data_IF_085485386752
#
_entry.id   IF_085485386752
#
_cell.length_a   1.000
_cell.length_b   1.000
_cell.length_c   1.000
_cell.angle_alpha   90.00
_cell.angle_beta   90.00
_cell.angle_gamma   90.00
#
_symmetry.space_group_name_H-M   'P 1'
#
loop_
_entity.id
_entity.type
_entity.pdbx_description
1 polymer ?
#
# COMPACT_ATOMS: atom_id res chain seq x y z
N UNK A 1 36.52 -11.98 -25.53
CA UNK A 1 36.04 -13.02 -26.34
C UNK A 1 34.70 -13.06 -25.98
N UNK A 2 33.52 -12.76 -26.57
CA UNK A 2 32.39 -12.65 -26.49
C UNK A 2 31.34 -14.21 -25.85
N UNK A 3 30.33 -14.24 -25.43
CA UNK A 3 29.03 -14.74 -25.46
C UNK A 3 27.87 -14.25 -24.88
N UNK A 4 27.43 -13.41 -25.40
CA UNK A 4 26.03 -13.16 -25.50
C UNK A 4 24.96 -14.27 -25.59
N UNK A 5 24.16 -14.81 -25.05
CA UNK A 5 23.30 -15.82 -25.66
C UNK A 5 21.73 -15.08 -25.51
N UNK A 6 21.65 -14.76 -26.84
CA UNK A 6 20.26 -14.48 -27.10
C UNK A 6 19.14 -15.47 -27.13
N UNK A 7 17.96 -15.11 -26.69
CA UNK A 7 16.84 -16.06 -27.14
C UNK A 7 15.96 -15.40 -27.02
N UNK A 8 15.17 -15.22 -28.66
CA UNK A 8 14.49 -14.80 -29.27
C UNK A 8 13.48 -15.84 -29.63
N UNK A 9 12.15 -16.06 -28.87
CA UNK A 9 10.76 -16.84 -29.43
C UNK A 9 9.70 -15.33 -29.69
N UNK A 10 9.74 -15.08 -31.00
CA UNK A 10 8.44 -15.65 -31.64
C UNK A 10 7.73 -16.20 -30.66
N UNK A 11 5.74 -15.40 -30.62
CA UNK A 11 5.60 -14.44 -32.08
C UNK A 11 4.40 -15.70 -32.66
N UNK A 12 3.10 -16.06 -31.66
CA UNK A 12 2.12 -16.54 -32.03
C UNK A 12 1.06 -15.79 -31.92
N UNK A 13 0.26 -14.63 -32.86
CA UNK A 13 -0.94 -14.45 -33.52
C UNK A 13 -1.13 -14.37 -34.51
N UNK A 14 -2.77 -15.56 -34.45
CA UNK A 14 -3.45 -15.76 -35.52
C UNK A 14 -4.49 -16.87 -35.19
N UNK A 15 -5.64 -16.57 -35.30
CA UNK A 15 -6.40 -16.26 -35.95
C UNK A 15 -8.08 -16.54 -34.74
N UNK A 16 -8.81 -15.53 -35.01
CA UNK A 16 -9.84 -14.94 -35.84
C UNK A 16 -10.77 -16.01 -36.73
N UNK A 17 -12.01 -15.78 -36.69
CA UNK A 17 -13.06 -16.17 -37.89
C UNK A 17 -13.56 -17.30 -36.55
N UNK A 18 -14.95 -17.43 -36.54
CA UNK A 18 -16.18 -16.26 -36.87
C UNK A 18 -17.21 -17.54 -35.81
N UNK A 19 -18.78 -16.61 -35.95
CA UNK A 19 -19.52 -15.64 -36.82
C UNK A 19 -20.36 -15.32 -36.26
N UNK A 20 -21.53 -14.21 -36.02
CA UNK A 20 -22.56 -13.85 -35.58
C UNK A 20 -23.68 -14.00 -36.46
N UNK A 21 -25.46 -14.12 -35.88
CA UNK A 21 -26.10 -14.18 -36.53
C UNK A 21 -27.35 -13.77 -36.04
N UNK A 22 -27.83 -12.54 -36.28
CA UNK A 22 -29.09 -12.08 -35.61
C UNK A 22 -29.79 -12.35 -37.11
N UNK A 23 -31.13 -12.61 -37.01
CA UNK A 23 -32.22 -11.91 -37.81
C UNK A 23 -33.40 -12.20 -37.10
N UNK A 24 -34.13 -11.39 -37.17
CA UNK A 24 -35.54 -11.08 -37.38
C UNK A 24 -35.22 -10.03 -38.61
N UNK A 25 -36.75 -9.50 -39.20
CA UNK A 25 -37.79 -9.82 -39.07
C UNK A 25 -38.82 -10.28 -39.81
N UNK A 26 -40.28 -9.82 -39.83
CA UNK A 26 -41.31 -9.85 -40.82
C UNK A 26 -42.48 -10.70 -41.99
N UNK A 27 -43.56 -10.78 -41.22
CA UNK A 27 -44.56 -10.91 -42.03
C UNK A 27 -45.25 -11.50 -43.06
N UNK A 28 -46.49 -11.47 -43.23
CA UNK A 28 -47.67 -11.88 -44.52
C UNK A 28 -47.80 -13.51 -44.25
N UNK A 29 -49.01 -13.58 -44.65
CA UNK A 29 -50.03 -13.47 -44.70
C UNK A 29 -51.51 -14.45 -45.05
N UNK A 30 -52.50 -14.37 -44.37
CA UNK A 30 -53.91 -15.16 -44.86
C UNK A 30 -53.85 -16.51 -45.91
N UNK A 31 -55.20 -17.45 -45.15
CA UNK A 31 -56.28 -18.08 -46.00
C UNK A 31 -56.97 -17.96 -45.04
N UNK A 32 -58.50 -17.78 -44.38
CA UNK A 32 -59.07 -17.13 -45.25
C UNK A 32 -60.35 -18.38 -45.65
N UNK A 33 -61.32 -18.50 -44.81
CA UNK A 33 -62.67 -18.92 -45.61
C UNK A 33 -63.22 -20.49 -45.32
N UNK A 34 -64.25 -20.67 -44.73
CA UNK A 34 -65.85 -20.52 -44.86
C UNK A 34 -66.69 -21.84 -43.70
N UNK A 35 -67.92 -21.06 -43.39
CA UNK A 35 -69.23 -21.72 -42.22
C UNK A 35 -70.05 -22.82 -42.48
N UNK A 36 -71.52 -22.13 -42.67
CA UNK A 36 -71.93 -22.12 -41.00
C UNK A 36 -73.20 -23.30 -40.32
N UNK A 37 -73.79 -22.89 -39.22
CA UNK A 37 -75.14 -23.06 -38.97
C UNK A 37 -75.17 -23.17 -37.39
N UNK A 38 -76.36 -22.85 -36.87
CA UNK A 38 -76.73 -21.84 -36.58
C UNK A 38 -77.70 -21.47 -35.25
N UNK A 39 -78.44 -20.15 -35.17
CA UNK A 39 -79.79 -20.19 -34.56
C UNK A 39 -79.74 -20.37 -32.77
N UNK A 40 -80.25 -19.60 -32.18
CA UNK A 40 -80.64 -18.09 -32.33
C UNK A 40 -80.96 -17.69 -30.70
N UNK A 41 -81.82 -16.60 -30.55
CA UNK A 41 -81.17 -15.64 -29.52
C UNK A 41 -82.47 -15.66 -28.20
N UNK A 42 -82.04 -15.34 -26.56
CA UNK A 42 -82.61 -14.97 -25.48
C UNK A 42 -81.63 -13.60 -24.63
N UNK A 43 -82.66 -12.82 -24.16
CA UNK A 43 -82.50 -11.88 -23.16
C UNK A 43 -81.39 -11.18 -22.74
N UNK A 44 -81.47 -9.82 -23.52
CA UNK A 44 -80.65 -8.79 -22.23
C UNK A 44 -81.67 -8.93 -20.77
N UNK A 45 -81.15 -8.19 -19.64
CA UNK A 45 -81.76 -7.66 -19.04
C UNK A 45 -80.82 -6.00 -18.46
N UNK A 46 -81.37 -5.12 -18.89
CA UNK A 46 -81.46 -4.06 -17.02
C UNK A 46 -80.00 -3.56 -16.47
N UNK A 47 -79.67 -2.61 -17.18
CA UNK A 47 -79.25 -1.53 -16.66
C UNK A 47 -79.11 -1.89 -15.03
N UNK A 48 -77.42 -1.56 -14.52
CA UNK A 48 -77.72 -1.68 -13.21
C UNK A 48 -76.57 -0.78 -13.15
N UNK A 49 -75.49 -0.13 -13.95
CA UNK A 49 -74.72 0.60 -13.84
C UNK A 49 -74.91 1.74 -13.42
N UNK A 50 -74.28 2.35 -12.12
CA UNK A 50 -73.27 3.75 -11.78
C UNK A 50 -72.59 3.91 -12.32
N UNK A 51 -72.45 4.93 -13.29
CA UNK A 51 -71.23 5.18 -14.08
C UNK A 51 -70.39 5.80 -13.34
N UNK A 52 -70.57 6.44 -12.70
CA UNK A 52 -69.77 7.50 -11.33
C UNK A 52 -68.88 6.28 -10.84
N UNK A 53 -69.16 4.91 -10.08
CA UNK A 53 -68.20 4.43 -9.64
C UNK A 53 -67.02 3.96 -9.82
N UNK A 54 -67.04 3.51 -11.35
CA UNK A 54 -66.10 2.53 -11.74
C UNK A 54 -65.48 3.49 -12.71
N UNK A 55 -65.37 4.92 -12.61
CA UNK A 55 -64.17 5.95 -13.09
C UNK A 55 -63.31 6.56 -11.97
N UNK A 56 -64.20 6.15 -10.54
CA UNK A 56 -63.10 6.34 -9.58
C UNK A 56 -62.57 4.98 -9.12
N UNK A 57 -62.75 4.02 -9.43
CA UNK A 57 -61.85 2.94 -8.91
C UNK A 57 -60.56 2.52 -10.04
N UNK A 58 -60.45 3.13 -11.08
CA UNK A 58 -59.68 2.79 -11.99
C UNK A 58 -58.54 3.98 -11.92
N UNK A 59 -59.07 4.78 -11.48
CA UNK A 59 -57.43 6.03 -11.11
C UNK A 59 -56.96 5.64 -9.73
N UNK A 60 -57.10 4.59 -9.09
CA UNK A 60 -56.48 4.16 -7.86
C UNK A 60 -55.33 2.92 -7.94
N UNK A 61 -55.81 2.12 -8.63
CA UNK A 61 -55.09 1.34 -8.85
C UNK A 61 -53.83 1.62 -9.67
N UNK A 62 -54.04 2.37 -10.44
CA UNK A 62 -52.65 2.48 -12.03
C UNK A 62 -51.76 3.31 -11.18
N UNK A 63 -52.22 4.36 -10.07
CA UNK A 63 -50.91 4.78 -9.33
C UNK A 63 -50.07 4.38 -8.49
N UNK A 64 -50.45 2.72 -8.14
CA UNK A 64 -50.15 2.17 -6.66
C UNK A 64 -49.21 1.18 -8.07
N UNK A 65 -49.41 0.57 -9.33
CA UNK A 65 -48.45 -0.28 -10.26
C UNK A 65 -47.34 0.41 -10.90
N UNK A 66 -47.70 2.03 -10.80
CA UNK A 66 -46.70 3.11 -11.54
C UNK A 66 -45.34 2.98 -10.61
N UNK A 67 -45.10 3.12 -9.78
CA UNK A 67 -43.80 3.07 -8.67
C UNK A 67 -43.66 1.77 -8.26
N UNK A 68 -43.67 0.74 -9.08
CA UNK A 68 -43.06 -0.11 -9.12
C UNK A 68 -42.41 -0.90 -9.96
N UNK A 69 -42.16 0.46 -11.16
CA UNK A 69 -41.24 0.29 -12.52
C UNK A 69 -39.80 1.15 -11.55
N UNK A 70 -38.68 -0.51 -11.54
CA UNK A 70 -37.03 0.13 -11.84
C UNK A 70 -36.52 0.27 -9.94
N UNK A 71 -37.19 -0.70 -9.39
CA UNK A 71 -36.40 -1.39 -7.80
C UNK A 71 -34.99 -1.91 -8.33
N UNK A 72 -34.87 -2.17 -9.59
CA UNK A 72 -33.50 -3.17 -10.34
C UNK A 72 -32.44 -1.84 -9.99
N UNK A 73 -32.61 -0.31 -10.68
CA UNK A 73 -31.69 0.37 -10.60
C UNK A 73 -30.86 0.45 -8.70
N UNK A 74 -32.25 0.67 -8.14
CA UNK A 74 -31.69 0.89 -6.53
C UNK A 74 -30.60 -0.57 -5.79
N UNK A 75 -30.91 -1.96 -6.24
CA UNK A 75 -30.57 -2.82 -6.39
C UNK A 75 -29.01 -3.28 -6.87
N UNK A 76 -28.91 -2.92 -8.52
CA UNK A 76 -27.56 -2.40 -8.54
C UNK A 76 -26.55 -1.50 -7.96
N UNK A 77 -27.27 -0.29 -7.81
CA UNK A 77 -26.55 1.36 -7.14
C UNK A 77 -25.96 0.24 -6.01
N UNK A 78 -27.11 -0.55 -4.99
CA UNK A 78 -26.77 -0.81 -3.74
C UNK A 78 -25.49 -1.97 -4.04
N UNK A 79 -25.61 -3.07 -4.88
CA UNK A 79 -24.64 -4.08 -5.11
C UNK A 79 -23.41 -3.29 -5.59
N UNK A 80 -23.14 -2.53 -6.39
CA UNK A 80 -22.42 -1.62 -7.72
C UNK A 80 -21.47 -0.81 -6.11
N UNK A 81 -22.16 -0.31 -5.49
CA UNK A 81 -21.22 0.57 -3.98
C UNK A 81 -20.49 -0.38 -2.61
N UNK A 82 -21.63 -1.53 -2.58
CA UNK A 82 -20.81 -2.49 -1.72
C UNK A 82 -19.83 -3.36 -2.15
N UNK A 83 -19.36 -3.38 -3.92
CA UNK A 83 -18.59 -3.90 -4.93
C UNK A 83 -17.37 -2.86 -4.47
N UNK A 84 -17.93 -2.03 -4.66
CA UNK A 84 -16.72 -0.70 -4.97
C UNK A 84 -15.93 -0.78 -3.49
N UNK A 85 -16.47 -0.71 -2.34
CA UNK A 85 -16.15 -0.46 -1.22
C UNK A 85 -15.06 -1.61 -1.01
N UNK A 86 -16.12 -2.82 -1.59
CA UNK A 86 -14.97 -4.24 -1.30
C UNK A 86 -13.75 -3.73 -1.96
N UNK A 87 -13.64 -3.64 -3.20
CA UNK A 87 -12.73 -3.23 -4.03
C UNK A 87 -11.27 -2.25 -3.32
N UNK A 88 -11.58 -1.27 -2.60
CA UNK A 88 -11.07 -0.37 -1.52
C UNK A 88 -10.40 -0.87 -0.52
N UNK A 89 -11.01 -1.81 0.19
CA UNK A 89 -10.48 -2.46 1.54
C UNK A 89 -9.76 -3.92 1.07
N UNK A 90 -9.96 -4.39 -0.16
CA UNK A 90 -8.76 -5.55 -0.73
C UNK A 90 -7.87 -4.46 -1.37
N UNK A 91 -7.94 -3.30 -1.95
CA UNK A 91 -6.65 -2.58 -2.30
C UNK A 91 -5.82 -2.27 -1.42
N UNK A 92 -6.58 -1.92 0.05
CA UNK A 92 -6.01 -1.62 1.12
C UNK A 92 -4.81 -2.24 1.73
N UNK A 93 -5.78 -3.43 1.80
CA UNK A 93 -5.20 -4.64 2.31
C UNK A 93 -3.99 -5.02 1.40
N UNK A 94 -4.24 -5.55 0.48
CA UNK A 94 -2.93 -5.54 -0.56
C UNK A 94 -1.70 -5.05 -0.19
N UNK A 95 -2.04 -3.42 -0.01
CA UNK A 95 -1.40 -2.66 0.08
C UNK A 95 -0.39 -2.49 1.34
N UNK A 96 -1.17 -3.19 2.69
CA UNK A 96 -0.46 -2.94 3.90
C UNK A 96 0.28 -4.58 4.10
N UNK A 97 -0.69 -5.79 3.36
CA UNK A 97 0.33 -6.59 3.08
C UNK A 97 2.47 -6.64 1.88
N UNK A 98 1.79 -5.65 1.47
CA UNK A 98 2.79 -5.55 0.24
C UNK A 98 4.41 -4.93 1.59
N UNK A 99 3.66 -3.64 2.38
CA UNK A 99 4.58 -3.02 3.12
C UNK A 99 5.05 -3.52 4.52
N UNK A 100 3.73 -4.71 4.99
CA UNK A 100 4.84 -5.76 5.84
C UNK A 100 5.72 -6.75 5.23
N UNK A 101 5.55 -6.83 3.88
CA UNK A 101 6.48 -7.76 3.38
C UNK A 101 8.05 -7.42 3.30
N UNK A 102 7.72 -6.20 3.12
CA UNK A 102 9.01 -5.39 2.94
C UNK A 102 9.52 -4.96 3.99
N UNK A 103 8.89 -4.92 4.66
CA UNK A 103 9.89 -4.71 6.83
C UNK A 103 10.36 -6.67 6.93
N UNK A 104 9.84 -7.28 6.42
CA UNK A 104 10.22 -8.77 6.18
C UNK A 104 11.93 -8.90 6.03
N UNK A 105 11.94 -8.10 4.42
CA UNK A 105 13.37 -8.31 4.06
C UNK A 105 13.54 -7.32 4.17
N UNK A 106 13.83 -6.50 4.88
CA UNK A 106 14.63 -5.02 5.58
C UNK A 106 14.63 -5.85 6.72
N UNK A 107 14.26 -6.33 7.74
CA UNK A 107 14.40 -6.88 8.36
C UNK A 107 15.89 -8.13 8.50
N UNK A 108 16.29 -8.86 7.34
CA UNK A 108 17.55 -9.72 7.41
C UNK A 108 18.57 -8.93 6.98
N UNK A 109 18.19 -7.87 6.11
CA UNK A 109 19.49 -7.33 5.44
C UNK A 109 20.17 -6.48 6.95
N UNK A 110 19.19 -5.55 7.71
CA UNK A 110 19.82 -5.52 8.98
C UNK A 110 20.25 -6.46 10.05
N UNK A 111 19.59 -7.53 10.11
CA UNK A 111 20.09 -8.27 10.85
C UNK A 111 21.40 -9.09 10.17
N UNK A 112 21.82 -9.03 8.90
CA UNK A 112 23.28 -8.90 8.62
C UNK A 112 24.28 -7.76 8.87
N UNK A 113 24.12 -6.72 9.29
CA UNK A 113 24.48 -5.44 9.24
C UNK A 113 24.96 -5.79 10.38
N UNK A 114 23.92 -5.88 11.61
CA UNK A 114 24.15 -5.59 12.81
C UNK A 114 24.88 -7.21 13.07
N UNK A 115 25.20 -8.32 12.47
CA UNK A 115 26.22 -9.15 12.51
C UNK A 115 27.47 -8.64 12.14
N UNK A 116 27.38 -7.50 11.08
CA UNK A 116 29.02 -7.52 10.38
C UNK A 116 29.10 -6.00 11.49
N UNK A 117 28.78 -5.30 11.81
CA UNK A 117 28.83 -4.66 13.07
C UNK A 117 29.96 -5.61 14.36
N UNK A 118 29.08 -6.02 14.46
CA UNK A 118 29.13 -7.10 15.93
C UNK A 118 30.99 -7.61 15.85
N UNK A 119 30.84 -8.51 14.16
CA UNK A 119 32.27 -8.39 14.05
C UNK A 119 33.65 -7.09 13.92
N UNK A 120 33.08 -6.59 13.47
CA UNK A 120 33.94 -4.94 13.36
C UNK A 120 34.43 -4.56 14.43
N UNK A 121 33.40 -4.26 15.45
CA UNK A 121 33.73 -4.36 16.93
C UNK A 121 34.43 -4.92 17.61
N UNK A 122 34.50 -6.78 17.35
CA UNK A 122 35.25 -7.26 18.20
C UNK A 122 37.07 -7.43 17.69
N UNK A 123 36.88 -7.27 16.27
CA UNK A 123 38.52 -6.97 15.74
C UNK A 123 38.93 -5.65 16.24
N UNK A 124 38.07 -4.41 16.14
CA UNK A 124 38.81 -3.19 16.56
C UNK A 124 39.00 -3.61 18.22
N UNK A 125 38.67 -4.01 18.86
CA UNK A 125 39.14 -4.44 20.18
C UNK A 125 40.21 -5.32 20.01
N UNK A 126 40.29 -6.20 19.82
CA UNK A 126 41.05 -6.70 19.22
C UNK A 126 42.58 -6.06 19.43
N UNK A 127 42.42 -5.67 17.92
CA UNK A 127 43.21 -4.55 17.57
C UNK A 127 43.83 -3.60 19.17
N UNK A 128 42.99 -3.16 19.93
CA UNK A 128 43.10 -2.20 20.86
C UNK A 128 44.32 -3.07 21.81
N UNK A 129 43.65 -4.20 22.40
CA UNK A 129 44.33 -5.15 22.70
C UNK A 129 45.71 -5.43 22.67
N UNK A 130 45.86 -5.68 21.19
CA UNK A 130 47.43 -5.19 21.09
C UNK A 130 48.11 -4.34 21.06
N UNK A 131 47.49 -3.15 20.64
CA UNK A 131 48.30 -1.93 20.64
C UNK A 131 48.43 -2.13 22.20
N UNK A 132 47.85 -1.61 23.39
CA UNK A 132 47.82 -2.30 24.54
C UNK A 132 49.38 -3.23 25.06
N UNK A 133 48.75 -4.25 24.76
CA UNK A 133 49.89 -5.11 24.63
C UNK A 133 51.50 -4.25 24.09
N UNK A 134 51.47 -4.00 23.76
CA UNK A 134 52.87 -3.25 22.18
C UNK A 134 53.62 -2.10 23.48
N UNK A 135 52.13 -0.93 23.63
CA UNK A 135 52.61 -0.09 24.04
C UNK A 135 52.68 -0.35 26.32
N UNK A 136 52.15 -1.59 26.34
CA UNK A 136 52.82 -1.49 27.77
C UNK A 136 53.74 -1.30 28.45
N UNK A 137 54.04 -0.37 29.89
CA UNK A 137 54.76 -0.09 29.88
C UNK A 137 56.09 -1.55 30.45
N UNK A 138 55.91 -2.63 30.69
CA UNK A 138 56.22 -3.58 31.09
C UNK A 138 57.26 -4.14 29.94
N UNK A 139 56.41 -4.14 28.50
CA UNK A 139 56.82 -4.51 27.34
C UNK A 139 57.94 -3.68 27.11
N UNK A 140 58.22 -2.25 27.31
CA UNK A 140 58.85 -1.38 26.53
C UNK A 140 60.15 -1.03 27.58
N UNK A 141 59.77 -1.76 29.17
CA UNK A 141 61.23 -1.52 30.06
C UNK A 141 61.97 -2.66 29.45
N UNK A 142 61.27 -3.86 29.47
CA UNK A 142 62.14 -5.27 29.18
C UNK A 142 62.97 -5.08 27.82
N UNK A 143 62.26 -4.62 27.02
CA UNK A 143 63.33 -4.34 25.33
C UNK A 143 63.83 -3.44 25.42
N UNK A 144 64.00 -2.00 26.71
CA UNK A 144 64.93 -1.05 26.54
C UNK A 144 66.07 -1.73 27.73
N UNK A 145 66.18 -2.42 28.49
CA UNK A 145 66.73 -3.42 29.52
C UNK A 145 67.72 -4.32 28.35
N UNK A 146 66.91 -5.06 27.39
CA UNK A 146 67.74 -5.70 26.31
C UNK A 146 68.70 -4.68 25.64
N UNK A 147 68.35 -3.18 25.44
CA UNK A 147 68.84 -2.85 24.77
C UNK A 147 70.48 -1.76 25.56
N UNK A 148 70.35 -2.33 26.83
CA UNK A 148 71.40 -1.95 27.86
C UNK A 148 71.21 -0.71 28.64
N UNK A 149 69.77 0.34 28.46
CA UNK A 149 69.26 1.22 28.88
C UNK A 149 68.76 0.47 30.51
N UNK A 150 68.94 1.41 30.98
CA UNK A 150 69.07 1.02 33.27
C UNK A 150 67.93 2.50 32.83
N UNK A 151 66.64 2.32 33.95
CA UNK A 151 65.97 3.28 34.41
C UNK A 151 66.73 4.87 35.43
N UNK A 152 66.42 5.38 34.40
CA UNK A 152 66.86 6.93 34.93
C UNK A 152 66.49 6.95 36.14
N UNK A 153 67.52 7.66 37.09
CA UNK A 153 67.38 8.54 38.18
C UNK A 153 66.85 9.71 38.45
N UNK A 154 66.24 10.01 39.80
CA UNK A 154 65.61 11.64 39.68
C UNK A 154 67.14 12.71 39.52
N UNK A 155 67.75 11.97 39.96
CA UNK A 155 69.27 13.41 40.08
C UNK A 155 69.77 13.13 38.63
N UNK A 156 69.06 12.40 37.37
CA UNK A 156 69.95 12.21 36.06
C UNK A 156 68.77 12.77 34.97
N UNK A 157 67.47 13.13 35.32
CA UNK A 157 66.57 13.40 34.76
C UNK A 157 66.59 15.27 34.41
N UNK A 158 67.22 16.10 33.42
CA UNK A 158 67.19 17.04 33.13
C UNK A 158 65.90 17.52 32.47
N UNK A 159 65.20 18.88 32.94
CA UNK A 159 63.89 19.14 32.53
C UNK A 159 63.95 20.25 32.05
N UNK A 160 63.71 19.87 30.64
CA UNK A 160 64.06 21.23 29.25
C UNK A 160 62.57 21.71 29.34
N UNK A 161 62.41 23.12 29.34
CA UNK A 161 61.13 23.71 29.20
C UNK A 161 60.70 24.34 28.18
N UNK A 162 59.91 24.13 26.95
CA UNK A 162 60.05 24.17 25.83
C UNK A 162 58.80 25.30 25.21
N UNK A 163 59.14 26.22 25.05
CA UNK A 163 57.96 27.45 24.64
C UNK A 163 57.34 27.11 23.59
N UNK A 164 56.10 26.92 23.91
CA UNK A 164 55.14 26.75 23.12
C UNK A 164 54.33 25.54 23.32
N UNK A 165 55.01 24.66 24.54
CA UNK A 165 54.18 23.12 24.38
C UNK A 165 53.10 23.38 25.47
N UNK A 166 51.88 22.94 24.96
CA UNK A 166 50.99 22.75 25.69
C UNK A 166 50.53 21.58 26.17
N UNK A 167 51.34 21.12 26.32
CA UNK A 167 50.85 19.80 26.35
C UNK A 167 50.50 18.26 25.62
N UNK A 168 49.89 17.46 26.10
CA UNK A 168 48.83 16.46 25.22
C UNK A 168 47.55 17.52 25.45
N UNK A 169 46.77 18.01 24.77
CA UNK A 169 45.32 18.36 24.88
C UNK A 169 44.75 17.14 25.03
N UNK A 170 43.81 16.71 26.29
CA UNK A 170 43.04 15.88 26.58
C UNK A 170 41.97 16.60 25.87
N UNK A 171 41.21 16.21 24.67
CA UNK A 171 40.14 16.15 23.85
C UNK A 171 39.06 15.35 24.59
N UNK A 172 38.52 16.33 26.00
CA UNK A 172 37.75 16.26 26.42
C UNK A 172 36.53 16.12 25.47
N UNK A 173 35.84 14.73 25.04
CA UNK A 173 34.43 15.17 24.16
C UNK A 173 34.13 16.70 24.83
N UNK A 174 34.23 18.13 23.53
CA UNK A 174 33.18 19.04 24.10
C UNK A 174 31.80 18.36 24.18
N UNK A 175 31.41 18.65 25.94
CA UNK A 175 29.91 18.53 25.90
C UNK A 175 29.26 19.16 24.58
N UNK A 176 28.63 18.33 23.96
CA UNK A 176 27.89 18.39 22.76
C UNK A 176 26.52 19.24 23.15
N UNK A 177 27.15 20.65 23.16
CA UNK A 177 25.75 21.44 23.47
C UNK A 177 24.51 20.79 22.69
N UNK A 178 23.61 20.45 23.58
CA UNK A 178 22.33 19.22 22.50
C UNK A 178 22.38 19.63 21.02
N UNK A 179 22.77 18.83 20.47
CA UNK A 179 22.23 19.62 19.28
C UNK A 179 20.67 20.63 18.98
N UNK A 180 20.66 20.85 18.08
CA UNK A 180 19.31 21.75 17.66
C UNK A 180 18.57 20.58 17.06
N UNK A 181 17.51 19.94 18.14
CA UNK A 181 16.80 19.33 17.93
C UNK A 181 15.83 19.01 16.67
N UNK A 182 16.33 18.75 16.00
CA UNK A 182 15.65 18.18 14.68
C UNK A 182 14.00 18.81 14.89
N UNK A 183 13.71 20.19 14.25
CA UNK A 183 12.24 19.94 13.80
C UNK A 183 11.36 18.85 13.23
N UNK A 184 11.28 18.51 14.30
CA UNK A 184 10.30 16.87 13.31
C UNK A 184 8.64 17.76 13.15
N UNK A 185 8.42 17.10 11.67
CA UNK A 185 6.97 17.87 11.36
C UNK A 185 6.50 16.99 12.82
N UNK A 186 5.42 17.94 12.93
CA UNK A 186 3.94 17.42 13.95
C UNK A 186 3.31 16.29 13.37
N UNK A 187 3.37 15.04 13.12
CA UNK A 187 2.63 14.65 12.51
C UNK A 187 1.30 14.05 13.44
N UNK A 188 1.13 14.97 13.33
CA UNK A 188 -0.27 14.73 14.77
C UNK A 188 -1.88 14.27 13.91
N UNK A 189 -1.61 14.24 12.62
CA UNK A 189 -2.55 13.65 11.88
C UNK A 189 -2.53 11.80 12.08
N UNK A 190 -2.95 11.59 12.41
CA UNK A 190 -3.57 10.23 12.75
C UNK A 190 -4.63 9.46 11.18
N UNK A 191 -3.46 8.70 10.79
CA UNK A 191 -4.51 7.84 9.55
C UNK A 191 -5.36 8.33 9.11
N UNK A 192 -6.18 8.03 10.79
CA UNK A 192 -7.97 7.77 9.89
C UNK A 192 -8.59 9.28 9.84
N UNK A 193 -7.60 10.07 10.00
CA UNK A 193 -7.88 11.68 10.06
C UNK A 193 -7.77 12.17 8.44
N UNK A 194 -6.74 11.97 8.07
CA UNK A 194 -6.65 11.85 6.73
C UNK A 194 -7.22 10.66 5.67
N UNK A 195 -8.05 9.54 6.15
CA UNK A 195 -8.53 8.17 5.39
C UNK A 195 -10.07 9.16 5.44
N UNK A 196 -10.63 9.71 6.39
CA UNK A 196 -11.79 10.78 6.61
C UNK A 196 -11.94 11.66 5.50
N UNK A 197 -10.89 12.31 5.60
CA UNK A 197 -10.87 14.20 4.61
C UNK A 197 -10.34 13.22 3.28
N UNK A 198 -10.31 12.32 2.90
CA UNK A 198 -10.03 11.99 1.37
C UNK A 198 -11.22 10.95 0.82
N UNK A 199 -11.99 10.49 1.91
CA UNK A 199 -13.10 9.85 1.70
C UNK A 199 -14.00 10.85 1.89
N UNK A 200 -14.49 12.20 2.37
CA UNK A 200 -14.91 13.26 2.35
C UNK A 200 -14.69 13.82 0.96
N UNK A 201 -13.56 14.19 1.00
CA UNK A 201 -13.73 14.65 -0.65
C UNK A 201 -13.78 13.97 -2.06
N UNK A 202 -13.81 12.49 -1.50
CA UNK A 202 -14.10 11.48 -3.19
C UNK A 202 -15.43 11.55 -2.68
N UNK A 203 -16.26 11.15 -1.72
CA UNK A 203 -18.09 10.91 -1.31
C UNK A 203 -18.87 12.48 -1.07
N UNK A 204 -17.98 13.33 -0.60
CA UNK A 204 -18.79 14.81 -0.53
C UNK A 204 -19.58 15.12 -2.00
N UNK A 205 -20.21 15.60 -1.62
CA UNK A 205 -20.80 16.78 -2.58
C UNK A 205 -20.25 17.52 -3.60
N UNK A 206 -19.45 17.16 -4.54
CA UNK A 206 -18.19 17.82 -5.51
C UNK A 206 -18.93 19.23 -5.82
N UNK A 207 -18.36 20.08 -5.55
CA UNK A 207 -18.35 21.31 -7.03
C UNK A 207 -19.94 22.62 -6.30
N UNK A 208 -19.31 23.34 -5.59
CA UNK A 208 -19.17 24.88 -6.55
C UNK A 208 -18.03 25.52 -6.44
#
# INVERSE_FOLDING_TARGET
MQKVKSDSRAGSWMGWMGKPQERGPADTAVHRAAPPKGAAPRAAPRTGKNPMQSLAQLRYVDISRAFKQAPWRVQIQVIATLASVAIVIVALGGLYLIEASRAATAGRDVQSLQVDKAELELSINRQLALIASAKSVARLEMRARELGYAPAQIGQIDFVVVKGYYGPQLHLPAAVAPAPEPELPDYNETLGTWLVGTLADMFGPGGE
#
